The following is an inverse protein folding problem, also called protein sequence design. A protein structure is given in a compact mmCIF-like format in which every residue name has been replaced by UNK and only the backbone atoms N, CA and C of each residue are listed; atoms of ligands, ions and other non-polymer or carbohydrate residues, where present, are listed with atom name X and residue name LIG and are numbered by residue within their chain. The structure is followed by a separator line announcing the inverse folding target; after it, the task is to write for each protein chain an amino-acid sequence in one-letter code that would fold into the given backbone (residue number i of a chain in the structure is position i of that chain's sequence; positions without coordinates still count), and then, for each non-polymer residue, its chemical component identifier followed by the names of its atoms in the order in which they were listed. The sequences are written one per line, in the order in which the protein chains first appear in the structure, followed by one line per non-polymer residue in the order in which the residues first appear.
data_IF_985727128027
#
_entry.id   IF_985727128027
#
_cell.length_a   1.000
_cell.length_b   1.000
_cell.length_c   1.000
_cell.angle_alpha   90.00
_cell.angle_beta   90.00
_cell.angle_gamma   90.00
#
_symmetry.space_group_name_H-M   'P 1'
#
loop_
_entity.id
_entity.type
_entity.pdbx_description
1 polymer ?
#
# COMPACT_ATOMS: atom_id res chain seq x y z
N UNK A 1 -29.05 -22.63 -2.64
CA UNK A 1 -27.90 -22.49 -3.64
C UNK A 1 -27.49 -21.34 -3.66
N UNK A 2 -26.32 -21.46 -2.62
CA UNK A 2 -26.08 -19.49 -1.79
C UNK A 2 -24.42 -20.34 -3.06
N UNK A 3 -24.40 -19.00 -4.09
CA UNK A 3 -23.14 -19.09 -4.76
C UNK A 3 -22.51 -17.72 -3.80
N UNK A 4 -21.61 -17.75 -3.32
CA UNK A 4 -20.61 -16.78 -2.25
C UNK A 4 -19.39 -16.59 -4.18
N UNK A 5 -19.40 -15.36 -4.87
CA UNK A 5 -18.85 -15.31 -5.85
C UNK A 5 -17.80 -14.55 -5.24
N UNK A 6 -16.94 -14.94 -5.59
CA UNK A 6 -15.37 -14.43 -4.86
C UNK A 6 -14.86 -13.34 -5.46
N UNK A 7 -14.83 -12.55 -4.69
CA UNK A 7 -14.22 -11.13 -4.56
C UNK A 7 -13.22 -10.85 -5.86
N UNK A 8 -13.24 -10.73 -6.81
CA UNK A 8 -12.35 -10.60 -8.34
C UNK A 8 -11.18 -9.58 -7.40
N UNK A 9 -10.08 -9.79 -7.25
CA UNK A 9 -9.35 -8.63 -6.95
C UNK A 9 -9.23 -7.94 -8.12
N UNK A 10 -9.23 -6.92 -8.61
CA UNK A 10 -8.49 -6.05 -9.43
C UNK A 10 -6.93 -5.34 -8.89
N UNK A 11 -6.06 -5.51 -9.85
CA UNK A 11 -4.92 -5.24 -9.63
C UNK A 11 -5.16 -3.90 -9.14
N UNK A 12 -4.93 -3.65 -7.84
CA UNK A 12 -5.57 -2.67 -6.87
C UNK A 12 -3.78 -2.04 -6.96
N UNK A 13 -4.14 -0.32 -7.24
CA UNK A 13 -2.34 0.13 -7.05
C UNK A 13 -2.30 0.06 -5.69
N UNK A 14 -1.06 -0.32 -5.30
CA UNK A 14 -0.84 -0.75 -3.62
C UNK A 14 -0.92 0.61 -3.05
N UNK A 15 -0.76 1.74 -3.42
CA UNK A 15 -0.54 2.92 -2.50
C UNK A 15 -1.28 3.72 -3.25
N UNK A 16 -2.37 4.62 -2.62
CA UNK A 16 -3.05 5.79 -3.12
C UNK A 16 -2.88 7.52 -2.44
N UNK A 17 -3.50 8.11 -2.62
CA UNK A 17 -3.28 9.42 -2.09
C UNK A 17 -1.89 9.96 -2.43
N UNK A 18 -1.26 11.22 -1.35
CA UNK A 18 0.38 10.78 -0.89
C UNK A 18 1.54 10.27 -1.47
N UNK A 19 0.53 8.91 -0.08
CA UNK A 19 1.66 7.74 -0.29
C UNK A 19 1.53 6.98 -1.71
N UNK A 20 0.54 7.02 -2.68
CA UNK A 20 0.97 6.30 -3.80
C UNK A 20 1.75 7.49 -5.03
N UNK A 21 1.64 9.17 -4.14
CA UNK A 21 2.89 10.18 -5.04
C UNK A 21 3.96 9.44 -4.99
N UNK A 22 4.14 9.45 -3.65
CA UNK A 22 5.79 9.18 -3.18
C UNK A 22 6.22 8.26 -3.61
N UNK A 23 5.62 6.71 -3.89
CA UNK A 23 6.07 5.52 -4.66
C UNK A 23 6.35 5.94 -6.09
N UNK A 24 5.49 6.41 -6.73
CA UNK A 24 5.62 7.38 -7.89
C UNK A 24 6.87 8.07 -7.76
N UNK A 25 7.69 8.88 -7.23
CA UNK A 25 8.76 9.40 -7.05
C UNK A 25 10.19 8.10 -6.94
N UNK A 26 9.51 7.18 -6.06
CA UNK A 26 10.39 6.03 -5.77
C UNK A 26 10.68 5.40 -6.92
N UNK A 27 9.87 4.75 -7.98
CA UNK A 27 9.99 3.85 -8.96
C UNK A 27 10.38 5.41 -10.43
N UNK A 28 10.45 5.98 -10.12
CA UNK A 28 10.74 6.72 -11.55
C UNK A 28 12.29 7.30 -11.30
N UNK A 29 13.25 7.59 -12.45
CA UNK A 29 14.08 8.59 -12.25
C UNK A 29 14.20 9.59 -11.35
N UNK A 30 15.26 10.01 -10.63
CA UNK A 30 15.22 11.39 -9.93
C UNK A 30 14.55 12.44 -10.75
N UNK A 31 13.96 13.35 -10.36
CA UNK A 31 14.03 14.73 -11.43
C UNK A 31 14.48 15.68 -11.64
N UNK A 32 15.17 16.28 -12.44
CA UNK A 32 16.22 17.02 -12.63
C UNK A 32 15.99 18.24 -12.21
N UNK A 33 14.67 19.05 -12.14
CA UNK A 33 14.44 20.23 -12.00
C UNK A 33 12.52 20.12 -11.24
N UNK A 34 12.38 20.68 -11.18
CA UNK A 34 10.73 21.67 -10.25
C UNK A 34 9.89 21.18 -11.56
N UNK A 35 9.73 21.35 -12.26
CA UNK A 35 9.08 20.77 -13.84
C UNK A 35 8.88 19.46 -14.37
N UNK A 36 9.81 18.58 -14.09
CA UNK A 36 10.08 17.33 -14.55
C UNK A 36 9.22 16.58 -13.10
N UNK A 37 9.81 17.32 -12.12
CA UNK A 37 8.97 16.69 -10.33
C UNK A 37 7.36 16.68 -10.96
N UNK A 38 6.71 18.21 -11.18
CA UNK A 38 5.32 18.25 -11.71
C UNK A 38 5.03 17.45 -12.28
N UNK A 39 5.80 16.73 -13.86
CA UNK A 39 5.64 16.43 -14.96
C UNK A 39 5.48 14.95 -14.12
N UNK A 40 5.73 14.98 -13.58
CA UNK A 40 6.09 13.11 -12.49
C UNK A 40 3.96 13.36 -12.04
N UNK A 41 4.06 14.16 -11.22
CA UNK A 41 2.79 14.31 -10.64
C UNK A 41 1.71 14.16 -11.14
N UNK A 42 1.69 15.44 -13.10
CA UNK A 42 0.90 15.09 -13.92
C UNK A 42 0.40 13.88 -14.03
N UNK A 43 1.36 13.01 -15.01
CA UNK A 43 1.60 11.45 -14.94
C UNK A 43 1.05 10.63 -14.57
N UNK A 44 0.76 10.66 -12.93
CA UNK A 44 0.39 10.12 -11.92
C UNK A 44 -0.96 9.80 -11.72
N UNK A 45 -1.27 11.59 -11.61
CA UNK A 45 -2.90 11.65 -11.88
C UNK A 45 -3.49 11.11 -13.50
N UNK A 46 -2.91 11.62 -14.33
CA UNK A 46 -3.12 11.04 -15.74
C UNK A 46 -3.18 9.47 -15.90
N UNK A 47 -2.39 8.85 -15.43
CA UNK A 47 -2.69 7.29 -15.20
C UNK A 47 -3.95 7.22 -14.65
N UNK A 48 -4.18 7.62 -13.07
CA UNK A 48 -5.51 7.03 -12.78
C UNK A 48 -6.75 7.38 -13.33
N UNK A 49 -6.29 8.46 -13.88
CA UNK A 49 -7.92 8.97 -14.74
C UNK A 49 -7.87 8.29 -15.99
N UNK A 50 -6.63 7.38 -16.79
CA UNK A 50 -7.05 6.59 -17.62
C UNK A 50 -7.20 4.94 -17.74
N UNK A 51 -6.93 4.61 -16.11
CA UNK A 51 -7.16 3.28 -15.88
C UNK A 51 -9.17 3.44 -16.28
N UNK A 52 -9.81 2.64 -16.58
CA UNK A 52 -10.81 2.43 -17.71
C UNK A 52 -11.81 1.92 -16.57
N UNK A 53 -12.98 1.91 -16.66
CA UNK A 53 -13.84 1.78 -15.47
C UNK A 53 -14.34 0.54 -15.48
N UNK A 54 -14.04 -0.32 -14.21
CA UNK A 54 -13.79 -1.81 -14.26
C UNK A 54 -15.08 -2.32 -15.49
N UNK A 55 -14.36 -3.50 -15.66
CA UNK A 55 -15.45 -3.81 -17.39
C UNK A 55 -16.35 -3.78 -17.62
N UNK A 56 -17.25 -3.18 -18.04
CA UNK A 56 -18.53 -3.46 -18.16
C UNK A 56 -19.44 -3.88 -16.94
N UNK A 57 -19.68 -3.51 -16.00
CA UNK A 57 -20.65 -4.22 -14.91
C UNK A 57 -21.83 -3.95 -15.29
N UNK A 58 -22.47 -3.55 -16.93
CA UNK A 58 -23.83 -2.84 -17.38
C UNK A 58 -24.87 -4.42 -17.11
N UNK A 59 -23.68 -5.55 -17.58
CA UNK A 59 -24.62 -6.88 -17.17
C UNK A 59 -24.84 -7.30 -16.08
N UNK A 60 -24.60 -6.64 -14.69
CA UNK A 60 -25.03 -6.32 -13.07
C UNK A 60 -26.45 -5.59 -12.94
N UNK A 61 -27.56 -6.38 -12.42
CA UNK A 61 -28.51 -5.47 -11.88
C UNK A 61 -27.63 -4.33 -11.07
N UNK A 62 -28.64 -3.56 -10.38
CA UNK A 62 -28.55 -2.12 -9.47
C UNK A 62 -28.02 -2.94 -7.66
N UNK A 63 -29.15 -4.14 -7.34
CA UNK A 63 -28.87 -4.77 -6.12
C UNK A 63 -27.42 -5.61 -6.38
N UNK A 64 -27.33 -6.23 -7.64
CA UNK A 64 -25.91 -7.46 -7.76
C UNK A 64 -24.57 -6.04 -7.33
N UNK A 65 -24.69 -4.86 -7.80
CA UNK A 65 -23.51 -3.88 -8.12
C UNK A 65 -23.61 -3.49 -6.85
N UNK A 66 -24.54 -3.52 -5.87
CA UNK A 66 -24.87 -3.04 -4.70
C UNK A 66 -24.01 -3.69 -3.36
N UNK A 67 -24.61 -5.13 -3.67
CA UNK A 67 -24.35 -6.59 -2.54
C UNK A 67 -22.54 -6.77 -3.16
N UNK A 68 -22.40 -6.40 -4.32
CA UNK A 68 -20.84 -6.81 -5.05
C UNK A 68 -19.73 -5.45 -4.69
N UNK A 69 -20.39 -4.91 -4.10
CA UNK A 69 -19.21 -3.27 -3.65
C UNK A 69 -19.06 -2.97 -5.06
N UNK A 70 -20.02 -2.57 -6.50
CA UNK A 70 -19.22 -1.91 -7.33
C UNK A 70 -19.88 -0.71 -7.39
N UNK A 71 -20.81 -0.42 -6.95
CA UNK A 71 -21.37 1.09 -6.56
C UNK A 71 -20.45 1.62 -5.83
N UNK A 72 -19.31 1.05 -5.58
CA UNK A 72 -18.13 1.74 -4.62
C UNK A 72 -17.16 1.77 -5.07
N UNK A 73 -16.80 2.12 -6.40
CA UNK A 73 -15.40 1.65 -7.26
C UNK A 73 -14.18 3.46 -6.68
N UNK A 74 -13.18 3.05 -6.60
CA UNK A 74 -12.34 4.72 -6.41
C UNK A 74 -12.27 5.55 -7.67
N UNK A 75 -13.20 5.09 -8.27
CA UNK A 75 -13.13 5.78 -9.84
C UNK A 75 -14.12 7.02 -9.59
N UNK A 76 -15.50 6.86 -8.31
CA UNK A 76 -16.04 8.42 -8.45
C UNK A 76 -15.81 9.29 -8.10
N UNK A 77 -14.46 8.87 -6.82
CA UNK A 77 -14.04 10.13 -6.22
C UNK A 77 -12.60 10.90 -7.00
N UNK A 78 -12.01 9.66 -7.92
CA UNK A 78 -10.51 10.45 -8.97
C UNK A 78 -9.68 10.53 -7.56
N UNK A 79 -8.48 9.96 -7.68
CA UNK A 79 -7.15 10.01 -6.93
C UNK A 79 -6.86 11.38 -6.37
N UNK A 80 -7.21 12.45 -7.96
CA UNK A 80 -6.80 14.00 -7.38
C UNK A 80 -7.05 14.57 -5.93
N UNK A 81 -8.94 13.73 -5.45
CA UNK A 81 -9.40 14.46 -4.68
C UNK A 81 -8.84 13.90 -3.29
N UNK A 82 -8.54 12.83 -3.25
CA UNK A 82 -7.31 11.72 -2.43
C UNK A 82 -6.23 12.98 -1.45
N UNK A 83 -5.55 12.66 -2.82
CA UNK A 83 -4.33 13.23 -2.95
C UNK A 83 -4.58 14.87 -1.75
N UNK A 84 -5.55 15.58 -2.87
CA UNK A 84 -5.40 17.25 -2.42
C UNK A 84 -6.14 16.96 -0.90
N UNK A 85 -6.66 15.87 -0.30
CA UNK A 85 -6.97 15.94 1.08
C UNK A 85 -6.07 15.61 1.89
N UNK A 86 -4.99 14.67 1.22
CA UNK A 86 -3.83 14.35 2.36
C UNK A 86 -2.60 15.98 2.17
N UNK A 87 -2.59 16.41 0.97
CA UNK A 87 -1.79 17.87 0.98
C UNK A 87 -2.53 18.82 1.52
N UNK A 88 -3.47 18.88 1.64
CA UNK A 88 -4.32 20.07 2.12
C UNK A 88 -4.03 20.09 3.83
N UNK A 89 -4.43 18.58 4.49
CA UNK A 89 -4.37 18.13 5.62
C UNK A 89 -2.79 18.66 6.23
N UNK A 90 -1.88 18.50 5.57
CA UNK A 90 -0.06 18.62 6.04
C UNK A 90 0.01 20.46 5.39
N UNK A 91 -0.63 21.01 4.51
CA UNK A 91 -0.23 22.49 3.92
C UNK A 91 -0.94 23.24 5.32
N UNK A 92 -2.22 22.49 6.05
CA UNK A 92 -2.73 23.72 7.05
C UNK A 92 -2.50 23.23 8.29
N UNK A 93 -1.67 21.85 8.54
CA UNK A 93 -1.06 22.01 9.64
C UNK A 93 -0.16 22.69 10.48
N UNK A 94 -0.22 22.34 11.83
CA UNK A 94 0.54 23.00 12.92
C UNK A 94 2.23 22.46 12.72
N UNK A 95 2.39 21.57 11.55
CA UNK A 95 3.56 20.70 11.28
C UNK A 95 4.79 21.69 10.79
N UNK A 96 6.26 21.47 11.72
CA UNK A 96 7.49 22.36 11.19
C UNK A 96 7.69 22.02 9.73
N UNK A 97 7.83 22.73 8.68
CA UNK A 97 8.37 22.47 7.33
C UNK A 97 9.43 21.28 7.28
N UNK A 98 10.47 21.16 8.48
CA UNK A 98 11.13 20.04 8.36
C UNK A 98 10.99 18.90 8.38
N UNK A 99 9.64 18.87 9.59
CA UNK A 99 9.18 17.60 9.64
C UNK A 99 8.06 17.16 8.31
N UNK A 100 7.93 18.12 7.88
CA UNK A 100 6.71 17.78 6.15
C UNK A 100 7.68 17.13 5.26
N UNK A 101 8.77 18.03 5.05
CA UNK A 101 10.20 17.52 4.21
C UNK A 101 10.42 16.19 4.77
N UNK A 102 11.11 15.93 5.80
CA UNK A 102 11.41 14.79 6.45
C UNK A 102 10.98 13.11 5.90
N UNK A 103 9.39 13.48 6.40
CA UNK A 103 7.89 12.44 5.77
C UNK A 103 8.21 12.34 4.14
N UNK A 104 7.56 13.31 3.42
CA UNK A 104 8.37 13.26 2.21
C UNK A 104 9.54 12.99 1.45
N UNK A 105 10.77 13.15 1.97
CA UNK A 105 11.71 12.55 1.69
C UNK A 105 12.02 11.55 1.93
N UNK A 106 11.57 10.07 2.96
CA UNK A 106 11.37 9.27 3.62
C UNK A 106 10.60 8.17 2.99
N UNK A 107 8.91 8.99 2.60
CA UNK A 107 8.29 8.29 1.54
C UNK A 107 8.62 7.95 0.31
N UNK A 108 9.27 9.15 -0.73
CA UNK A 108 9.27 9.52 -1.82
C UNK A 108 10.57 8.57 -2.09
N UNK A 109 11.53 7.60 -1.20
CA UNK A 109 12.67 7.19 -1.34
C UNK A 109 13.76 8.11 -1.38
N UNK A 110 13.80 9.38 -1.31
CA UNK A 110 14.73 10.62 -1.49
C UNK A 110 15.32 10.91 -3.01
N UNK A 111 13.90 10.46 -3.60
CA UNK A 111 13.78 11.02 -5.10
C UNK A 111 13.62 12.35 -5.55
N UNK A 112 13.12 12.87 -4.72
CA UNK A 112 12.54 14.42 -4.76
C UNK A 112 12.57 15.09 -3.37
N UNK A 113 13.90 16.24 -3.56
CA UNK A 113 13.82 17.05 -2.49
C UNK A 113 13.61 18.39 -2.57
N UNK A 114 12.80 18.92 -2.45
CA UNK A 114 12.03 20.23 -2.67
C UNK A 114 13.13 21.80 -2.39
N UNK A 115 13.64 21.33 -1.23
CA UNK A 115 14.64 22.24 -0.70
C UNK A 115 15.80 22.33 -1.29
N UNK A 116 16.68 21.03 -1.76
CA UNK A 116 17.76 21.00 -3.00
C UNK A 116 17.64 21.97 -3.86
N UNK A 117 15.67 22.23 -4.63
CA UNK A 117 15.53 23.01 -5.76
C UNK A 117 15.15 24.27 -5.13
N UNK A 118 15.37 24.90 -3.86
CA UNK A 118 15.12 26.42 -3.45
C UNK A 118 13.92 26.46 -3.05
N UNK A 119 12.95 25.43 -2.76
CA UNK A 119 11.78 25.47 -2.31
C UNK A 119 11.36 25.13 -1.06
N UNK A 120 10.61 25.30 -0.21
CA UNK A 120 10.04 24.32 0.94
C UNK A 120 9.29 23.36 0.76
N UNK A 121 8.94 22.48 2.05
CA UNK A 121 8.34 21.56 1.56
C UNK A 121 6.96 21.75 1.64
N UNK A 122 6.52 22.87 2.11
CA UNK A 122 5.09 23.46 2.29
C UNK A 122 4.59 23.80 0.87
N UNK A 123 5.44 24.60 -0.09
CA UNK A 123 5.48 25.17 -1.23
C UNK A 123 5.11 24.26 -2.01
N UNK A 124 6.12 23.34 -2.10
CA UNK A 124 5.74 21.72 -2.86
C UNK A 124 4.51 21.12 -2.70
N UNK A 125 4.35 21.19 -1.44
CA UNK A 125 2.51 20.51 -1.31
C UNK A 125 1.60 21.29 -2.07
N UNK A 126 1.83 22.79 -2.09
CA UNK A 126 0.99 23.41 -2.29
C UNK A 126 1.08 23.37 -4.03
N UNK A 127 1.99 22.89 -4.49
CA UNK A 127 1.77 23.31 -6.02
C UNK A 127 1.02 21.86 -6.80
N UNK A 128 1.40 20.74 -5.62
CA UNK A 128 0.59 19.64 -6.14
C UNK A 128 -0.69 19.83 -5.77
N UNK A 129 -1.70 20.53 -4.74
CA UNK A 129 -2.50 21.05 -4.51
C UNK A 129 -3.57 21.50 -6.24
N UNK A 130 -2.52 22.56 -6.37
CA UNK A 130 -2.72 23.33 -7.08
C UNK A 130 -3.00 22.35 -8.83
N UNK A 131 -2.31 21.45 -8.84
CA UNK A 131 -1.89 20.97 -10.30
C UNK A 131 -2.85 19.73 -10.07
N UNK A 132 -3.69 19.30 -8.92
CA UNK A 132 -5.10 18.92 -8.46
C UNK A 132 -5.98 19.49 -9.21
N UNK A 133 -6.12 20.74 -8.48
CA UNK A 133 -6.98 22.03 -8.60
C UNK A 133 -7.58 22.40 -9.90
N UNK A 134 -6.55 22.28 -10.84
CA UNK A 134 -6.73 23.14 -12.63
C UNK A 134 -7.11 21.34 -13.09
N UNK A 135 -7.32 20.45 -12.47
CA UNK A 135 -8.44 19.16 -13.46
C UNK A 135 -9.56 19.34 -13.14
N UNK A 136 -10.33 19.24 -14.03
CA UNK A 136 -11.76 18.91 -14.36
C UNK A 136 -12.37 18.24 -13.39
N UNK A 137 -13.37 17.52 -12.13
CA UNK A 137 -14.02 17.04 -12.01
C UNK A 137 -14.15 16.07 -12.71
N UNK A 138 -13.61 14.73 -12.42
CA UNK A 138 -14.45 13.35 -13.36
C UNK A 138 -15.94 13.33 -13.28
N UNK A 139 -16.47 13.65 -14.34
CA UNK A 139 -18.11 13.15 -14.63
C UNK A 139 -17.95 11.98 -15.32
N UNK A 140 -18.66 10.86 -14.31
CA UNK A 140 -18.72 9.82 -15.01
C UNK A 140 -20.19 9.88 -15.24
N UNK A 141 -20.61 9.80 -16.74
CA UNK A 141 -21.92 9.97 -17.18
C UNK A 141 -23.29 8.78 -16.76
N UNK A 142 -24.60 9.22 -16.12
CA UNK A 142 -25.44 8.38 -15.60
C UNK A 142 -24.72 7.75 -13.87
N UNK A 143 -24.02 8.21 -13.52
CA UNK A 143 -23.93 7.85 -12.01
C UNK A 143 -23.79 9.21 -10.83
N UNK A 144 -25.17 8.71 -10.42
CA UNK A 144 -24.96 10.05 -9.53
C UNK A 144 -23.79 10.31 -8.44
N UNK A 145 -23.21 11.51 -7.83
CA UNK A 145 -22.07 11.13 -7.35
C UNK A 145 -22.95 10.68 -6.05
N UNK A 146 -21.78 9.89 -5.48
CA UNK A 146 -21.86 8.98 -4.38
C UNK A 146 -22.37 10.37 -3.37
N UNK A 147 -23.23 9.53 -2.62
CA UNK A 147 -23.53 10.39 -0.84
C UNK A 147 -21.77 10.41 -0.28
N UNK A 148 -21.80 11.38 0.51
CA UNK A 148 -20.28 11.08 0.48
C UNK A 148 -19.55 10.48 1.22
N UNK A 149 -18.54 9.40 0.22
CA UNK A 149 -17.75 8.63 0.26
C UNK A 149 -18.30 7.47 1.59
N UNK A 150 -19.15 6.36 1.30
CA UNK A 150 -19.02 5.03 1.65
C UNK A 150 -18.06 4.85 2.62
N UNK A 151 -16.81 4.85 2.04
CA UNK A 151 -15.68 5.04 2.88
C UNK A 151 -15.76 6.06 4.34
N UNK A 152 -15.89 7.15 4.10
CA UNK A 152 -16.48 8.20 5.32
C UNK A 152 -17.36 7.26 6.15
N UNK A 153 -18.03 6.66 5.66
CA UNK A 153 -19.04 5.90 6.79
C UNK A 153 -18.23 5.06 7.47
N UNK A 154 -17.20 4.29 6.84
CA UNK A 154 -16.76 3.05 7.67
C UNK A 154 -15.34 3.90 7.88
N UNK A 155 -14.71 4.92 8.17
CA UNK A 155 -13.60 5.27 8.47
C UNK A 155 -14.07 5.47 10.20
N UNK A 156 -12.87 4.82 10.74
CA UNK A 156 -12.91 4.85 12.32
C UNK A 156 -12.77 6.71 12.38
N UNK A 157 -13.25 6.58 13.86
CA UNK A 157 -13.08 7.99 14.21
C UNK A 157 -11.47 8.20 14.61
N UNK A 158 -10.91 9.27 13.96
CA UNK A 158 -9.16 9.10 14.36
C UNK A 158 -8.85 8.94 15.54
N UNK A 159 -9.63 9.18 16.70
CA UNK A 159 -8.95 8.73 18.29
C UNK A 159 -9.20 7.41 18.61
N UNK A 160 -10.29 6.46 17.55
CA UNK A 160 -10.17 5.23 18.24
C UNK A 160 -9.00 4.41 17.24
N UNK A 161 -8.10 5.29 16.25
CA UNK A 161 -7.02 4.42 15.51
C UNK A 161 -5.90 4.99 16.28
N UNK A 162 -5.61 6.29 16.12
CA UNK A 162 -4.57 7.03 16.93
C UNK A 162 -3.44 6.39 17.81
N UNK A 163 -4.02 5.75 18.95
CA UNK A 163 -3.03 5.35 19.79
C UNK A 163 -2.31 3.94 19.11
N UNK A 164 -2.99 3.27 18.59
CA UNK A 164 -2.75 1.84 17.76
C UNK A 164 -1.62 2.25 16.28
N UNK A 165 -1.97 3.35 15.84
CA UNK A 165 -1.28 3.77 15.16
C UNK A 165 0.39 4.04 15.54
N UNK A 166 0.20 5.15 16.28
CA UNK A 166 1.56 5.59 17.31
C UNK A 166 2.34 4.99 17.98
N UNK A 167 1.61 3.54 18.70
CA UNK A 167 2.07 2.76 19.40
C UNK A 167 3.06 2.20 18.02
N UNK A 168 2.76 1.33 16.64
CA UNK A 168 3.32 0.87 15.94
C UNK A 168 4.43 1.87 15.16
N UNK A 169 4.37 3.03 15.41
CA UNK A 169 5.69 4.40 14.78
C UNK A 169 6.88 3.88 16.17
N UNK A 170 6.52 4.34 17.35
CA UNK A 170 7.08 4.39 18.09
C UNK A 170 7.72 2.89 18.67
N UNK A 171 6.97 1.79 18.45
CA UNK A 171 7.68 0.53 18.30
C UNK A 171 8.80 0.13 17.16
N UNK A 172 9.14 1.24 16.01
CA UNK A 172 9.86 0.83 15.05
C UNK A 172 11.38 1.85 15.59
N UNK A 173 10.72 2.75 16.56
CA UNK A 173 11.50 3.91 17.02
C UNK A 173 12.47 3.19 17.76
N UNK A 174 11.72 2.64 19.11
CA UNK A 174 12.78 1.81 19.71
C UNK A 174 13.88 1.04 19.43
N UNK A 175 13.32 0.38 18.03
CA UNK A 175 13.94 -0.55 17.64
C UNK A 175 15.33 0.53 16.86
N UNK A 176 14.99 1.45 16.50
CA UNK A 176 15.61 2.52 15.39
C UNK A 176 16.92 3.09 16.62
N UNK A 177 16.52 3.30 17.79
CA UNK A 177 17.42 3.80 19.13
C UNK A 177 18.46 3.36 19.31
N UNK A 178 18.00 2.04 19.39
CA UNK A 178 18.58 0.65 19.83
C UNK A 178 19.96 0.33 18.86
N UNK A 179 19.91 0.34 17.71
CA UNK A 179 20.08 0.28 16.59
C UNK A 179 21.43 1.29 16.31
N UNK A 180 21.00 2.38 16.69
CA UNK A 180 21.73 3.24 16.47
C UNK A 180 23.05 3.71 17.40
N UNK A 181 22.41 3.49 18.71
CA UNK A 181 23.69 3.24 19.35
C UNK A 181 24.52 2.10 19.43
N UNK A 182 23.97 0.96 19.02
CA UNK A 182 25.04 0.31 18.81
C UNK A 182 25.88 0.27 17.01
N UNK A 183 25.06 0.62 15.95
CA UNK A 183 25.47 0.99 14.78
C UNK A 183 26.57 2.28 14.96
N UNK A 184 27.04 3.28 15.49
CA UNK A 184 27.35 3.86 16.44
C UNK A 184 29.19 3.71 15.93
N UNK A 185 29.56 2.13 16.55
CA UNK A 185 30.59 1.17 16.55
C UNK A 185 30.45 0.70 15.39
N UNK A 186 29.97 0.29 14.32
CA UNK A 186 30.02 -0.55 12.90
C UNK A 186 30.80 0.59 11.79
N UNK A 187 29.74 2.15 11.96
CA UNK A 187 29.61 2.71 10.61
C UNK A 187 31.36 3.09 10.16
N UNK A 188 32.19 3.15 11.49
CA UNK A 188 33.45 3.39 11.62
C UNK A 188 34.14 2.56 10.45
N UNK A 189 33.32 1.38 10.15
CA UNK A 189 34.36 0.40 9.09
C UNK A 189 33.95 0.28 7.63
N UNK A 190 32.67 0.68 7.06
CA UNK A 190 32.17 0.32 6.00
C UNK A 190 31.72 1.59 5.12
N UNK A 191 32.22 2.98 5.63
CA UNK A 191 32.36 4.15 4.67
C UNK A 191 32.87 4.37 3.47
N UNK A 192 32.83 3.08 2.61
CA UNK A 192 33.42 3.66 1.09
C UNK A 192 32.80 2.76 -0.03
N UNK A 193 32.34 3.19 -0.84
CA UNK A 193 30.84 2.44 -1.99
C UNK A 193 30.09 2.16 -2.12
N UNK A 194 29.18 3.05 -1.93
CA UNK A 194 27.47 2.72 -2.16
C UNK A 194 26.50 3.85 -2.59
N UNK A 195 25.68 3.09 -3.53
CA UNK A 195 24.76 4.16 -4.46
C UNK A 195 23.58 4.35 -4.10
N UNK A 196 22.78 5.80 -4.34
CA UNK A 196 21.54 6.06 -3.58
C UNK A 196 20.32 5.21 -3.00
N UNK A 197 20.22 4.30 -3.51
CA UNK A 197 18.64 3.22 -3.30
C UNK A 197 19.76 2.30 -2.35
N UNK A 198 21.13 2.08 -2.50
CA UNK A 198 21.44 1.19 -1.78
C UNK A 198 21.98 1.20 -0.67
N UNK A 199 22.03 2.78 -0.39
CA UNK A 199 22.32 3.10 0.93
C UNK A 199 21.48 3.55 1.92
N UNK A 200 20.17 3.35 1.70
CA UNK A 200 18.96 2.97 2.66
C UNK A 200 18.63 1.12 3.13
N UNK A 201 18.38 0.59 1.79
CA UNK A 201 18.05 -0.70 2.01
C UNK A 201 18.74 -1.42 3.40
N UNK A 202 18.08 -1.79 4.06
CA UNK A 202 18.30 -2.23 5.49
C UNK A 202 18.39 -1.14 6.56
N UNK A 203 18.85 -0.05 6.64
CA UNK A 203 18.80 1.04 7.26
C UNK A 203 17.20 1.22 8.04
N UNK A 204 17.57 1.52 9.22
CA UNK A 204 16.03 1.61 10.00
C UNK A 204 15.85 3.21 9.68
N UNK A 205 14.62 3.75 9.33
CA UNK A 205 14.18 5.21 9.41
C UNK A 205 14.94 5.60 10.64
N UNK A 206 15.36 6.81 10.23
CA UNK A 206 15.91 7.99 11.58
C UNK A 206 15.14 8.21 12.40
N UNK A 207 15.06 7.63 14.33
CA UNK A 207 14.32 9.14 15.26
C UNK A 207 13.53 10.00 14.60
N UNK A 208 14.53 10.81 13.87
CA UNK A 208 13.46 11.89 13.57
C UNK A 208 12.31 11.55 12.46
N UNK A 209 12.57 10.94 11.77
CA UNK A 209 11.81 10.57 10.34
C UNK A 209 10.50 9.85 11.16
N UNK A 210 10.87 8.97 12.18
CA UNK A 210 9.91 8.34 13.23
C UNK A 210 8.87 9.20 14.02
N UNK A 211 9.43 10.05 14.43
CA UNK A 211 8.76 11.42 15.30
C UNK A 211 8.21 12.41 14.48
N UNK A 212 8.02 12.51 13.17
CA UNK A 212 7.59 13.50 12.17
C UNK A 212 6.60 12.87 11.71
N UNK A 213 7.00 11.28 11.41
CA UNK A 213 5.40 10.38 11.38
C UNK A 213 4.38 10.41 12.24
N UNK A 214 5.01 10.22 13.86
CA UNK A 214 3.68 10.04 15.21
C UNK A 214 3.39 11.45 14.92
N UNK A 215 4.10 12.81 14.84
CA UNK A 215 3.52 14.12 14.47
C UNK A 215 2.38 14.25 13.60
N UNK A 216 2.16 13.61 12.25
CA UNK A 216 1.58 13.26 10.88
C UNK A 216 0.24 12.79 11.90
N UNK A 217 0.40 11.85 12.49
CA UNK A 217 -0.76 10.67 13.08
C UNK A 217 -1.63 11.56 13.91
N UNK A 218 -0.69 11.91 14.99
CA UNK A 218 -1.34 12.86 15.90
C UNK A 218 -1.94 14.36 15.27
N UNK A 219 -1.18 15.24 14.51
CA UNK A 219 -1.78 16.25 14.44
C UNK A 219 -2.49 16.67 12.92
N UNK A 220 -2.51 15.29 11.79
CA UNK A 220 -2.91 15.68 10.37
C UNK A 220 -3.97 14.76 11.04
N UNK A 221 -3.96 13.35 10.71
CA UNK A 221 -5.01 12.12 10.29
C UNK A 221 -3.94 10.76 10.92
N UNK A 222 -4.52 9.90 11.54
CA UNK A 222 -3.73 8.98 11.61
C UNK A 222 -3.76 7.57 10.56
N UNK A 223 -4.39 7.74 9.96
CA UNK A 223 -4.34 7.03 8.09
C UNK A 223 -3.16 7.22 7.49
N UNK A 224 -3.01 9.25 7.11
CA UNK A 224 -1.91 9.62 6.50
C UNK A 224 -1.21 8.88 7.04
N UNK A 225 -0.42 9.59 8.28
CA UNK A 225 0.70 8.98 9.30
C UNK A 225 0.54 7.13 8.78
N UNK A 226 -0.14 6.60 9.08
CA UNK A 226 0.06 5.32 9.09
C UNK A 226 0.70 4.33 7.35
N UNK A 227 -0.05 5.62 6.48
CA UNK A 227 -0.02 5.29 4.60
C UNK A 227 1.82 5.93 4.19
N UNK A 228 1.79 6.97 5.58
CA UNK A 228 3.20 7.44 4.90
C UNK A 228 4.31 6.53 5.95
N UNK A 229 4.07 6.07 6.77
CA UNK A 229 4.76 5.04 7.92
C UNK A 229 5.20 4.08 7.25
N UNK A 230 4.13 3.02 6.63
CA UNK A 230 4.29 1.85 5.60
C UNK A 230 5.40 1.79 4.26
N UNK A 231 4.62 3.12 3.73
CA UNK A 231 5.93 3.63 2.41
C UNK A 231 7.17 4.02 2.85
N UNK A 232 7.07 4.74 4.50
CA UNK A 232 8.96 4.58 4.23
C UNK A 232 9.31 2.87 4.78
N UNK A 233 8.88 2.07 5.81
CA UNK A 233 8.95 0.84 5.65
C UNK A 233 9.31 0.33 4.53
N UNK A 234 8.70 0.38 3.20
CA UNK A 234 8.54 -0.23 1.94
C UNK A 234 10.40 0.32 1.74
N UNK A 235 10.18 1.87 1.49
CA UNK A 235 11.75 2.04 0.66
C UNK A 235 12.97 1.83 1.57
N UNK A 236 13.16 1.81 2.78
CA UNK A 236 13.87 1.17 3.46
C UNK A 236 14.55 -0.36 3.50
N UNK A 237 13.38 -1.10 3.33
CA UNK A 237 13.48 -2.39 3.27
C UNK A 237 13.33 -2.69 4.75
N UNK A 238 12.26 -2.46 5.53
CA UNK A 238 12.45 -2.63 6.91
C UNK A 238 12.17 -3.42 7.30
N UNK A 239 12.66 -4.83 7.72
CA UNK A 239 12.12 -6.32 8.26
C UNK A 239 11.57 -6.34 9.34
N UNK A 240 10.41 -6.23 9.14
CA UNK A 240 9.43 -6.67 10.29
C UNK A 240 9.13 -8.41 10.24
N UNK A 241 8.82 -8.62 11.76
CA UNK A 241 8.20 -10.09 12.15
C UNK A 241 6.42 -10.33 11.74
N UNK A 242 6.34 -11.38 11.34
CA UNK A 242 4.83 -11.53 11.08
C UNK A 242 3.81 -11.00 11.26
N UNK A 243 4.05 -11.35 13.09
CA UNK A 243 3.05 -10.72 14.05
C UNK A 243 2.85 -9.09 14.00
N UNK A 244 3.69 -8.51 13.76
CA UNK A 244 3.57 -7.03 13.18
C UNK A 244 2.58 -6.76 11.91
N UNK A 245 3.20 -7.86 11.17
CA UNK A 245 2.58 -7.73 9.34
C UNK A 245 0.90 -7.94 10.10
N UNK A 246 0.50 -8.95 11.04
CA UNK A 246 -0.54 -8.88 11.34
C UNK A 246 -1.35 -7.79 11.76
N UNK A 247 -0.57 -7.30 12.50
CA UNK A 247 -1.42 -5.87 12.99
C UNK A 247 -1.66 -4.78 12.23
N UNK A 248 -0.48 -4.50 11.56
CA UNK A 248 -0.58 -3.82 9.68
C UNK A 248 -1.98 -3.91 8.95
N UNK A 249 -2.19 -5.47 8.99
CA UNK A 249 -3.12 -5.40 8.21
C UNK A 249 -4.48 -5.53 8.76
N UNK A 250 -4.32 -5.66 10.38
CA UNK A 250 -6.06 -5.03 11.30
C UNK A 250 -5.79 -3.58 11.02
N UNK A 251 -4.77 -3.33 11.15
CA UNK A 251 -5.21 -1.81 11.09
C UNK A 251 -5.71 -1.16 9.33
N UNK A 252 -5.35 -1.88 8.19
CA UNK A 252 -5.87 -1.68 7.30
C UNK A 252 -6.90 -1.58 7.02
N UNK A 253 -7.31 -3.02 7.41
CA UNK A 253 -9.02 -3.69 7.24
C UNK A 253 -9.45 -2.25 7.96
N UNK A 254 -9.04 -1.90 9.38
CA UNK A 254 -10.10 -0.70 10.40
C UNK A 254 -10.05 0.39 9.17
N UNK A 255 -9.35 1.11 8.41
CA UNK A 255 -9.10 1.84 7.15
C UNK A 255 -10.12 1.90 6.42
N UNK A 256 -10.30 0.48 5.83
CA UNK A 256 -10.87 0.05 4.67
C UNK A 256 -9.74 0.10 3.50
N UNK A 257 -8.48 -0.24 4.04
CA UNK A 257 -7.43 -0.38 2.80
C UNK A 257 -7.42 -1.83 2.23
N UNK A 258 -7.31 -2.11 0.97
CA UNK A 258 -6.61 -3.28 0.77
C UNK A 258 -5.23 -3.67 1.14
N UNK A 259 -5.82 -5.20 1.42
CA UNK A 259 -4.55 -5.69 1.76
C UNK A 259 -3.53 -5.79 0.92
N UNK A 260 -3.54 -5.67 -0.40
CA UNK A 260 -2.06 -5.42 -1.32
C UNK A 260 -1.62 -3.87 -0.65
N UNK A 261 -2.05 -2.97 -0.02
CA UNK A 261 -1.67 -1.57 0.30
C UNK A 261 -0.66 -2.22 1.51
N UNK A 262 -1.08 -3.17 1.99
CA UNK A 262 -0.21 -3.47 3.47
C UNK A 262 1.35 -4.50 3.24
N UNK A 263 0.63 -5.40 2.10
CA UNK A 263 1.48 -6.51 2.11
C UNK A 263 2.76 -6.35 1.03
N UNK A 264 2.18 -5.68 -0.25
CA UNK A 264 3.29 -5.38 -1.52
C UNK A 264 4.44 -4.57 -1.12
N UNK A 265 5.48 -4.95 -1.26
CA UNK A 265 6.85 -4.38 -0.93
C UNK A 265 7.20 -4.19 0.24
N UNK A 266 6.62 -4.72 1.46
CA UNK A 266 7.18 -5.07 2.99
C UNK A 266 7.85 -6.01 2.97
N UNK A 267 9.18 -5.76 3.51
CA UNK A 267 10.42 -7.14 4.31
C UNK A 267 9.51 -7.88 5.25
N UNK A 268 8.92 -8.98 4.81
CA UNK A 268 8.41 -9.65 6.33
C UNK A 268 9.07 -11.16 6.31
N UNK A 269 9.69 -10.96 7.72
CA UNK A 269 9.72 -12.24 8.63
C UNK A 269 8.82 -13.70 8.21
N UNK A 270 8.24 -14.06 7.10
CA UNK A 270 7.37 -15.12 7.30
C UNK A 270 8.11 -16.42 8.10
N UNK A 271 7.23 -16.67 8.59
CA UNK A 271 7.40 -18.02 9.46
C UNK A 271 7.90 -19.37 8.38
N UNK A 272 8.64 -20.51 8.76
CA UNK A 272 9.05 -21.72 7.58
C UNK A 272 7.48 -21.96 7.03
N UNK A 273 7.25 -22.62 6.00
CA UNK A 273 5.98 -23.42 5.66
C UNK A 273 5.67 -24.19 6.59
N UNK A 274 4.51 -24.31 6.91
CA UNK A 274 3.81 -25.68 7.53
C UNK A 274 2.70 -26.04 6.48
N UNK A 275 3.06 -27.12 6.19
CA UNK A 275 2.21 -27.84 5.55
C UNK A 275 1.43 -28.44 6.37
N UNK A 276 0.74 -28.59 7.33
CA UNK A 276 0.05 -29.13 8.49
C UNK A 276 -1.08 -28.08 8.15
N UNK A 277 -0.84 -26.92 8.50
CA UNK A 277 -1.93 -25.32 8.43
C UNK A 277 -2.54 -25.30 6.99
N UNK A 278 -4.00 -25.55 7.33
CA UNK A 278 -4.91 -25.36 5.91
C UNK A 278 -5.68 -24.10 6.59
N UNK A 279 -5.34 -22.85 6.71
CA UNK A 279 -6.12 -21.80 6.89
C UNK A 279 -6.62 -20.80 5.73
N UNK A 280 -6.05 -21.33 4.79
CA UNK A 280 -6.97 -20.63 3.41
C UNK A 280 -8.70 -20.74 3.95
N UNK A 281 -8.66 -19.14 3.24
CA UNK A 281 -10.29 -18.81 3.85
C UNK A 281 -11.26 -19.14 2.57
N UNK A 282 -10.21 -19.76 1.62
CA UNK A 282 -11.43 -19.58 0.18
C UNK A 282 -10.99 -21.16 0.25
N UNK A 283 -11.10 -21.63 -1.10
CA UNK A 283 -11.58 -23.28 -1.87
C UNK A 283 -10.18 -23.24 -2.67
N UNK A 284 -9.30 -23.95 -1.86
CA UNK A 284 -7.91 -24.17 -2.78
C UNK A 284 -7.31 -25.69 -2.79
N UNK A 285 -6.23 -25.66 -3.88
CA UNK A 285 -6.11 -26.66 -3.85
C UNK A 285 -6.18 -27.64 -5.08
N UNK A 286 -6.54 -29.11 -4.43
CA UNK A 286 -6.85 -30.11 -5.25
C UNK A 286 -9.02 -29.81 -5.87
N UNK A 287 -9.58 -29.35 -4.42
CA UNK A 287 -10.83 -29.48 -4.69
C UNK A 287 -11.18 -27.46 -5.31
N UNK A 288 -10.33 -27.22 -5.76
CA UNK A 288 -9.93 -25.48 -6.73
C UNK A 288 -10.03 -26.15 -8.37
N UNK A 289 -8.86 -27.02 -7.89
CA UNK A 289 -8.56 -27.32 -9.55
C UNK A 289 -9.34 -28.38 -9.95
N UNK A 290 -10.08 -29.38 -9.37
CA UNK A 290 -11.08 -29.74 -9.89
C UNK A 290 -12.69 -29.08 -10.38
N UNK A 291 -12.90 -28.09 -9.55
CA UNK A 291 -13.63 -27.18 -9.89
C UNK A 291 -13.48 -26.62 -11.86
N UNK A 292 -12.52 -26.03 -11.44
CA UNK A 292 -11.79 -25.57 -12.96
C UNK A 292 -11.72 -26.41 -13.75
N UNK A 293 -11.58 -27.72 -13.89
CA UNK A 293 -11.38 -28.83 -14.76
C UNK A 293 -13.05 -29.10 -15.14
N UNK A 294 -14.17 -28.02 -14.57
CA UNK A 294 -15.71 -28.82 -15.34
C UNK A 294 -15.52 -28.04 -16.54
N UNK A 295 -14.88 -26.79 -16.53
CA UNK A 295 -15.32 -25.23 -17.69
C UNK A 295 -14.51 -25.74 -18.91
N UNK A 296 -12.88 -26.02 -18.62
CA UNK A 296 -12.52 -26.19 -20.12
C UNK A 296 -10.87 -27.07 -19.72
N UNK A 297 -10.31 -27.94 -19.60
CA UNK A 297 -8.87 -28.41 -19.17
C UNK A 297 -7.74 -28.19 -20.10
N UNK A 298 -7.72 -27.54 -21.42
CA UNK A 298 -6.66 -27.31 -22.64
C UNK A 298 -5.97 -26.59 -22.21
N UNK A 299 -6.12 -25.64 -20.89
CA UNK A 299 -4.61 -24.73 -20.64
C UNK A 299 -4.66 -25.41 -19.21
N UNK A 300 -4.43 -26.81 -18.68
CA UNK A 300 -4.33 -26.98 -17.45
C UNK A 300 -2.75 -26.61 -16.44
N UNK A 301 -2.27 -26.24 -17.60
CA UNK A 301 -0.40 -25.83 -16.96
C UNK A 301 -0.87 -24.63 -16.34
N UNK A 302 -1.52 -23.50 -17.09
CA UNK A 302 -1.52 -22.32 -16.66
C UNK A 302 -2.13 -22.00 -15.11
N UNK A 303 -3.39 -23.00 -15.20
CA UNK A 303 -4.70 -23.06 -13.89
C UNK A 303 -3.78 -23.71 -12.90
N UNK A 304 -2.79 -24.82 -12.81
CA UNK A 304 -2.10 -24.99 -11.97
C UNK A 304 -0.95 -24.58 -11.41
N UNK A 305 -0.28 -23.51 -12.54
CA UNK A 305 0.61 -22.29 -11.49
C UNK A 305 -0.76 -22.02 -11.20
N UNK A 306 -1.40 -20.87 -11.80
CA UNK A 306 -2.00 -19.36 -10.73
C UNK A 306 -2.73 -20.41 -9.53
N UNK A 307 -2.82 -21.79 -9.00
CA UNK A 307 -2.85 -21.88 -8.10
C UNK A 307 -1.77 -22.52 -7.51
N UNK A 308 -0.71 -22.78 -7.50
CA UNK A 308 0.75 -22.72 -7.42
C UNK A 308 1.06 -21.56 -6.27
N UNK A 309 0.75 -20.53 -7.34
CA UNK A 309 1.06 -19.37 -6.85
C UNK A 309 -0.07 -18.36 -6.02
N UNK A 310 -0.81 -19.13 -5.76
CA UNK A 310 -2.32 -18.34 -5.00
C UNK A 310 -2.11 -18.12 -3.88
N UNK A 311 -1.01 -18.17 -3.08
CA UNK A 311 -0.49 -17.42 -1.77
C UNK A 311 -1.90 -16.41 -1.73
N UNK A 312 -2.54 -16.49 -0.08
CA UNK A 312 -3.45 -15.31 0.19
C UNK A 312 -2.49 -14.65 0.87
N UNK A 313 -2.72 -13.10 1.12
CA UNK A 313 -2.38 -12.20 1.66
C UNK A 313 -2.36 -12.19 3.56
N UNK A 314 -0.46 -12.77 3.64
CA UNK A 314 -0.30 -13.35 5.27
C UNK A 314 -0.22 -14.48 5.54
N UNK A 315 -0.30 -15.11 4.07
CA UNK A 315 0.67 -16.39 4.17
C UNK A 315 2.04 -16.25 3.67
N UNK A 316 2.56 -18.08 4.06
CA UNK A 316 4.51 -17.44 3.85
C UNK A 316 4.00 -17.75 2.29
N UNK A 317 4.79 -17.02 1.95
CA UNK A 317 5.15 -17.06 0.07
C UNK A 317 5.40 -18.84 -0.31
N UNK A 318 4.49 -19.39 -1.21
CA UNK A 318 5.34 -20.60 -1.40
C UNK A 318 4.13 -21.92 -0.60
N UNK A 319 3.48 -21.09 0.61
CA UNK A 319 2.20 -21.92 0.94
C UNK A 319 1.32 -23.11 -0.21
N UNK A 320 0.64 -22.60 -0.52
CA UNK A 320 -0.29 -22.87 -1.58
C UNK A 320 0.87 -23.91 -2.45
N UNK A 321 1.94 -23.88 -3.14
CA UNK A 321 2.27 -24.66 -3.86
C UNK A 321 3.07 -26.04 -2.89
N UNK A 322 2.96 -25.57 -1.26
CA UNK A 322 4.09 -26.66 -0.86
C UNK A 322 2.28 -27.51 -0.80
N UNK A 323 1.55 -26.96 0.07
CA UNK A 323 -0.05 -27.63 0.04
C UNK A 323 -0.03 -28.63 -0.96
N UNK A 324 -0.42 -28.18 -2.20
CA UNK A 324 -0.55 -28.85 -3.21
C UNK A 324 0.47 -30.03 -3.20
N UNK A 325 1.94 -29.94 -3.56
CA UNK A 325 2.90 -31.17 -3.53
C UNK A 325 2.50 -32.13 -2.34
N UNK A 326 2.36 -31.73 -1.04
CA UNK A 326 2.11 -32.65 -0.11
C UNK A 326 0.84 -33.52 -0.50
N UNK A 327 -0.14 -32.78 -1.36
CA UNK A 327 -1.43 -33.50 -1.20
C UNK A 327 -1.18 -34.39 -2.77
N UNK A 328 -0.50 -33.74 -3.63
CA UNK A 328 -0.09 -34.82 -4.61
C UNK A 328 0.34 -36.26 -4.08
N UNK A 329 1.64 -35.75 -3.16
CA UNK A 329 2.47 -36.83 -2.87
C UNK A 329 1.62 -38.05 -2.13
N UNK A 330 0.62 -37.51 -1.15
CA UNK A 330 -0.19 -38.64 -0.56
C UNK A 330 -1.01 -39.04 -1.54
N UNK A 331 -1.24 -38.57 -2.50
CA UNK A 331 -2.41 -39.41 -3.39
C UNK A 331 -1.50 -40.19 -4.06
N UNK A 332 -0.77 -40.33 -4.73
CA UNK A 332 0.26 -41.04 -5.25
C UNK A 332 0.68 -41.88 -4.84
N UNK A 333 0.82 -41.86 -3.39
CA UNK A 333 1.50 -42.52 -2.46
C UNK A 333 -0.25 -43.87 -1.89
N UNK A 334 -0.97 -43.30 -2.08
CA UNK A 334 -2.49 -44.30 -2.02
C UNK A 334 -3.12 -45.08 -3.01
N UNK A 335 -2.19 -44.93 -4.34
CA UNK A 335 -2.30 -45.67 -5.35
C UNK A 335 -1.45 -47.29 -5.54
#
# INVERSE_FOLDING_TARGET
MTGRQEPYYVDYDADFGLSGLAEAFTLSPAPEDTGAALGLVTAKLDAYDRECPVGSVDHLSADERSILGYDTSHDDWGYAEELREDVRGLVESPLADEAIRAVWRAAAGGGWDPVAHGMSARDWLRRIDETCAARPPRKVPGRRPAPGSWWGAWRPAADEVRDDVVAEIAGIAGIAGIAEIAGIAEAAEAAETRSCRERSAGFLPSPDILSALEEVAVRVHPELGFRLFLRALKVYSVRIEKARYDRFQALGERFGHPAALIDLGLDIAWPPIDTARRDATWDFGFSHLAGQAHQDWRDSRGEIRKTAEGDDFGQTPGSAAAVLLEDTLRLLRSA
#
